data_IF_433795068177
#
_entry.id   IF_433795068177
#
_cell.length_a   1.000
_cell.length_b   1.000
_cell.length_c   1.000
_cell.angle_alpha   90.00
_cell.angle_beta   90.00
_cell.angle_gamma   90.00
#
_symmetry.space_group_name_H-M   'P 1'
#
loop_
_entity.id
_entity.type
_entity.pdbx_description
1 polymer ?
#
# COMPACT_ATOMS: atom_id res chain seq x y z
N UNK A 1 -25.02 -59.14 9.80
CA UNK A 1 -23.79 -57.71 10.34
C UNK A 1 -24.31 -56.49 9.22
N UNK A 2 -24.80 -55.81 10.51
CA UNK A 2 -25.02 -54.63 9.57
C UNK A 2 -23.56 -53.98 9.99
N UNK A 3 -23.39 -53.18 8.75
CA UNK A 3 -22.10 -52.17 8.88
C UNK A 3 -23.07 -50.69 9.07
N UNK A 4 -22.58 -49.98 9.69
CA UNK A 4 -22.66 -48.53 9.97
C UNK A 4 -21.85 -47.95 9.52
N UNK A 5 -21.80 -47.51 8.29
CA UNK A 5 -20.93 -46.25 7.64
C UNK A 5 -20.93 -44.56 8.44
N UNK A 6 -20.08 -44.56 9.14
CA UNK A 6 -20.03 -43.43 9.91
C UNK A 6 -19.54 -41.76 8.52
N UNK A 7 -20.51 -40.92 8.16
CA UNK A 7 -19.96 -40.10 7.87
C UNK A 7 -19.85 -38.83 8.70
N UNK A 8 -18.41 -38.62 8.65
CA UNK A 8 -17.70 -37.25 9.45
C UNK A 8 -17.91 -36.31 8.36
N UNK A 9 -19.03 -35.43 8.53
CA UNK A 9 -18.64 -34.01 8.00
C UNK A 9 -17.29 -33.20 8.71
N UNK A 10 -17.10 -33.00 7.62
CA UNK A 10 -15.65 -31.86 7.87
C UNK A 10 -16.62 -30.52 7.62
N UNK A 11 -16.82 -30.02 9.01
CA UNK A 11 -16.73 -28.39 8.69
C UNK A 11 -15.59 -27.70 8.36
N UNK A 12 -15.67 -27.08 7.54
CA UNK A 12 -14.35 -26.43 7.05
C UNK A 12 -15.13 -24.99 7.56
N UNK A 13 -14.04 -24.26 8.47
CA UNK A 13 -14.99 -22.90 9.31
C UNK A 13 -13.96 -21.72 8.38
N UNK A 14 -14.82 -21.95 7.43
CA UNK A 14 -14.85 -20.59 6.41
C UNK A 14 -14.47 -19.19 8.03
N UNK A 15 -13.28 -18.88 8.03
CA UNK A 15 -12.87 -17.96 8.48
C UNK A 15 -13.13 -16.59 7.67
N UNK A 16 -14.17 -15.39 8.22
CA UNK A 16 -14.64 -14.49 7.61
C UNK A 16 -13.34 -14.15 7.33
N UNK A 17 -12.42 -13.44 6.16
CA UNK A 17 -11.47 -12.92 6.04
C UNK A 17 -12.69 -11.32 5.56
N UNK A 18 -12.03 -10.30 6.77
CA UNK A 18 -12.31 -9.23 6.32
C UNK A 18 -12.44 -8.53 5.07
N UNK A 19 -13.44 -8.62 4.31
CA UNK A 19 -13.07 -8.15 2.77
C UNK A 19 -12.99 -6.89 2.46
N UNK A 20 -12.06 -6.70 1.62
CA UNK A 20 -12.02 -5.33 1.46
C UNK A 20 -12.72 -4.67 0.57
N UNK A 21 -12.76 -3.07 0.96
CA UNK A 21 -13.68 -2.31 0.18
C UNK A 21 -12.82 -1.48 -0.68
N UNK A 22 -13.77 -0.83 -1.64
CA UNK A 22 -12.92 0.04 -2.29
C UNK A 22 -13.91 1.46 -2.33
N UNK A 23 -13.95 2.79 -1.47
CA UNK A 23 -14.90 3.81 -1.57
C UNK A 23 -13.84 5.04 -2.53
N UNK A 24 -14.67 6.06 -2.97
CA UNK A 24 -14.38 7.54 -3.74
C UNK A 24 -13.90 8.50 -2.76
N UNK A 25 -12.88 8.88 -2.87
CA UNK A 25 -11.95 10.17 -2.30
C UNK A 25 -12.59 11.61 -2.94
N UNK A 26 -12.03 11.26 -4.14
CA UNK A 26 -12.62 12.20 -5.53
C UNK A 26 -12.52 11.79 -6.73
N UNK A 27 -12.81 12.99 -7.31
CA UNK A 27 -13.11 11.88 -8.95
C UNK A 27 -11.42 11.37 -9.54
N UNK A 28 -11.83 10.43 -9.76
CA UNK A 28 -10.62 9.23 -9.86
C UNK A 28 -9.66 9.25 -8.92
N UNK A 29 -10.05 9.32 -7.96
CA UNK A 29 -9.34 8.69 -6.55
C UNK A 29 -9.70 7.80 -5.44
N UNK A 30 -9.67 7.00 -5.36
CA UNK A 30 -10.04 5.95 -4.26
C UNK A 30 -9.49 5.42 -3.38
N UNK A 31 -9.84 4.56 -2.25
CA UNK A 31 -9.35 4.38 -1.08
C UNK A 31 -9.75 2.37 -1.16
N UNK A 32 -9.05 1.94 -0.94
CA UNK A 32 -9.00 0.35 -0.66
C UNK A 32 -8.91 0.61 0.84
N UNK A 33 -10.00 -0.57 1.43
CA UNK A 33 -9.81 -0.20 3.08
C UNK A 33 -9.94 -1.47 3.73
N UNK A 34 -9.57 -2.09 4.60
CA UNK A 34 -9.63 -3.48 5.32
C UNK A 34 -8.74 -3.59 6.28
N UNK A 35 -8.18 -4.98 6.38
CA UNK A 35 -7.30 -5.39 7.37
C UNK A 35 -6.03 -4.83 6.68
N UNK A 36 -4.96 -4.13 8.09
CA UNK A 36 -3.92 -3.23 7.33
C UNK A 36 -3.88 -2.23 7.25
N UNK A 37 -3.25 -1.23 6.04
CA UNK A 37 -2.91 -0.02 5.99
C UNK A 37 -3.85 0.36 4.43
N UNK A 38 -4.42 1.19 4.11
CA UNK A 38 -5.41 1.51 3.00
C UNK A 38 -4.58 1.90 2.22
N UNK A 39 -4.66 1.02 0.87
CA UNK A 39 -3.97 1.57 -0.57
C UNK A 39 -5.02 2.55 -1.04
N UNK A 40 -4.33 3.26 -1.54
CA UNK A 40 -4.91 4.71 -2.52
C UNK A 40 -4.67 3.97 -4.02
N UNK A 41 -5.69 4.62 -4.69
CA UNK A 41 -5.99 4.35 -6.21
C UNK A 41 -6.44 5.21 -7.08
N UNK A 42 -5.03 5.58 -7.80
CA UNK A 42 -5.33 7.14 -8.71
C UNK A 42 -5.69 6.47 -10.04
N UNK A 43 -6.68 6.97 -10.45
CA UNK A 43 -6.94 6.23 -11.93
C UNK A 43 -6.68 7.37 -12.69
N UNK A 44 -5.97 6.89 -14.09
CA UNK A 44 -5.87 7.63 -15.08
C UNK A 44 -5.71 7.29 -16.78
N UNK A 45 -5.74 7.94 -17.60
CA UNK A 45 -6.09 7.32 -18.98
C UNK A 45 -5.60 6.60 -19.71
N UNK A 46 -4.04 5.96 -18.73
CA UNK A 46 -3.29 5.29 -19.52
C UNK A 46 -2.89 4.23 -18.66
N UNK A 47 -3.02 4.25 -17.40
CA UNK A 47 -3.01 3.70 -15.95
C UNK A 47 -3.47 4.07 -14.71
N UNK A 48 -3.30 2.16 -14.01
CA UNK A 48 -3.44 3.13 -12.32
C UNK A 48 -2.36 3.28 -11.76
N UNK A 49 -2.08 4.31 -10.95
CA UNK A 49 -1.08 4.34 -9.56
C UNK A 49 -1.78 3.90 -8.01
N UNK A 50 -1.07 3.40 -7.63
CA UNK A 50 -1.00 2.75 -6.45
C UNK A 50 -0.03 2.78 -5.46
N UNK A 51 -0.76 3.45 -4.07
CA UNK A 51 -0.46 4.09 -3.17
C UNK A 51 -0.39 2.61 -2.58
N UNK A 52 0.47 1.82 -1.58
CA UNK A 52 1.03 0.98 -0.98
C UNK A 52 -0.09 0.01 -1.33
N UNK A 53 0.12 -1.40 -1.36
CA UNK A 53 -0.48 -2.46 -1.98
C UNK A 53 -0.48 -3.79 -1.02
N UNK A 54 -1.19 -2.99 0.59
CA UNK A 54 -1.32 -4.64 1.54
C UNK A 54 -0.50 -5.82 1.22
N UNK A 55 -0.94 -6.94 1.96
CA UNK A 55 -0.33 -8.28 2.18
C UNK A 55 -0.14 -9.09 0.31
N UNK A 56 0.14 -10.08 0.49
CA UNK A 56 0.61 -10.92 -0.68
C UNK A 56 -1.00 -11.20 -1.60
N UNK A 57 -1.66 -12.06 -0.60
CA UNK A 57 -2.72 -12.48 0.15
C UNK A 57 -3.81 -11.67 -1.10
N UNK A 58 -3.59 -10.17 -0.39
CA UNK A 58 -4.56 -9.16 -0.43
C UNK A 58 -4.45 -8.72 -2.48
N UNK A 59 -3.62 -9.22 -2.96
CA UNK A 59 -3.56 -9.02 -4.38
C UNK A 59 -4.63 -8.99 -5.46
N UNK A 60 -5.17 -10.21 -5.70
CA UNK A 60 -6.30 -10.70 -6.20
C UNK A 60 -7.59 -9.80 -5.92
N UNK A 61 -7.63 -9.73 -4.78
CA UNK A 61 -9.10 -8.86 -4.09
C UNK A 61 -8.40 -7.53 -4.54
N UNK A 62 -7.34 -6.86 -4.53
CA UNK A 62 -6.98 -5.37 -4.78
C UNK A 62 -7.71 -5.23 -6.59
N UNK A 63 -6.65 -6.21 -7.17
CA UNK A 63 -6.96 -6.08 -8.54
C UNK A 63 -8.90 -6.33 -8.89
N UNK A 64 -9.72 -6.78 -8.68
CA UNK A 64 -11.08 -7.23 -8.46
C UNK A 64 -11.59 -5.78 -8.03
N UNK A 65 -11.18 -5.01 -7.08
CA UNK A 65 -11.63 -4.25 -6.35
C UNK A 65 -11.20 -2.85 -7.72
N UNK A 66 -10.07 -2.83 -7.95
CA UNK A 66 -9.29 -1.69 -9.22
C UNK A 66 -10.14 -2.04 -10.49
N UNK A 67 -10.55 -3.21 -10.71
CA UNK A 67 -11.42 -2.89 -12.04
C UNK A 67 -12.96 -2.90 -11.94
N UNK A 68 -13.47 -2.88 -10.76
CA UNK A 68 -14.52 -1.86 -10.95
C UNK A 68 -14.63 -0.45 -11.44
N UNK A 69 -13.08 0.33 -11.01
CA UNK A 69 -13.54 1.80 -11.52
C UNK A 69 -12.45 2.16 -12.78
N UNK A 70 -11.72 0.65 -12.72
CA UNK A 70 -10.78 1.20 -14.08
C UNK A 70 -10.43 0.26 -15.00
N UNK A 71 -10.51 -0.11 -16.46
CA UNK A 71 -9.95 -0.91 -17.01
C UNK A 71 -8.46 -0.72 -17.57
N UNK A 72 -7.85 -0.05 -16.95
CA UNK A 72 -6.28 0.15 -17.30
C UNK A 72 -5.68 -0.88 -16.37
N UNK A 73 -4.54 -1.64 -16.38
CA UNK A 73 -4.24 -2.12 -16.12
C UNK A 73 -2.75 -1.21 -14.78
N UNK A 74 -2.52 -1.58 -13.31
CA UNK A 74 -1.82 -0.82 -12.46
C UNK A 74 -0.09 -0.92 -13.32
N UNK A 75 -0.47 0.39 -13.35
CA UNK A 75 1.64 0.92 -13.56
C UNK A 75 2.62 0.70 -12.77
N UNK A 76 2.08 1.60 -12.05
CA UNK A 76 3.08 2.01 -10.50
C UNK A 76 2.52 1.88 -9.09
N UNK A 77 3.18 1.02 -8.51
CA UNK A 77 2.94 0.89 -6.93
C UNK A 77 3.87 2.08 -6.45
N UNK A 78 3.33 2.98 -5.07
CA UNK A 78 4.20 3.56 -5.07
C UNK A 78 4.40 3.28 -3.31
N UNK A 79 4.92 2.81 -2.47
CA UNK A 79 4.75 2.64 -0.80
C UNK A 79 5.57 3.75 -0.46
N UNK A 80 4.32 4.03 0.69
CA UNK A 80 4.75 4.71 1.65
C UNK A 80 6.06 4.37 2.59
N UNK A 81 6.12 3.43 3.19
CA UNK A 81 7.05 2.48 3.96
C UNK A 81 7.03 0.95 3.94
N UNK A 82 7.94 0.84 4.71
CA UNK A 82 8.26 -0.49 4.24
C UNK A 82 7.45 -1.78 4.98
N UNK A 83 6.38 -1.30 6.07
CA UNK A 83 5.94 -2.29 6.56
C UNK A 83 4.95 -3.61 5.42
N UNK A 84 4.67 -4.22 5.90
CA UNK A 84 4.38 -5.41 4.99
C UNK A 84 2.58 -5.26 4.64
N UNK A 85 1.93 -4.48 5.05
CA UNK A 85 0.53 -4.47 5.39
C UNK A 85 0.21 -3.09 4.39
N UNK A 86 1.84 -2.62 3.83
CA UNK A 86 1.40 -1.61 3.09
C UNK A 86 2.97 -1.78 1.81
N UNK A 87 3.93 -2.82 1.86
CA UNK A 87 4.26 -3.33 0.89
C UNK A 87 4.80 -4.60 0.46
N UNK A 88 3.81 -5.80 1.41
CA UNK A 88 3.96 -7.19 1.54
C UNK A 88 3.47 -7.22 0.03
N UNK A 89 2.42 -6.49 -0.80
CA UNK A 89 2.09 -7.21 -1.79
C UNK A 89 2.95 -6.89 -3.40
N UNK A 90 4.03 -6.09 -2.98
CA UNK A 90 5.04 -5.99 -4.26
C UNK A 90 5.84 -7.20 -4.66
N UNK A 91 5.82 -8.42 -4.21
CA UNK A 91 6.08 -9.48 -4.51
C UNK A 91 5.09 -9.91 -5.98
N UNK A 92 3.62 -9.43 -5.56
CA UNK A 92 2.86 -9.52 -6.98
C UNK A 92 2.95 -8.57 -7.71
N UNK A 93 3.77 -7.21 -7.50
CA UNK A 93 3.43 -6.18 -8.77
C UNK A 93 5.38 -6.45 -9.29
N UNK A 94 6.01 -6.90 -8.79
CA UNK A 94 7.08 -6.51 -9.30
C UNK A 94 7.72 -6.63 -10.38
N UNK A 95 6.86 -7.72 -11.22
CA UNK A 95 7.17 -8.33 -12.43
C UNK A 95 6.23 -7.56 -13.63
N UNK A 96 4.95 -6.82 -13.25
CA UNK A 96 3.69 -6.20 -13.96
C UNK A 96 3.55 -4.68 -13.92
N UNK A 97 4.57 -4.00 -12.90
CA UNK A 97 4.43 -2.91 -12.18
C UNK A 97 5.58 -2.17 -12.19
N UNK A 98 5.75 -0.95 -12.25
CA UNK A 98 6.76 -0.75 -11.34
C UNK A 98 6.71 0.43 -9.83
N UNK A 99 7.82 -0.36 -9.31
CA UNK A 99 7.60 -0.21 -7.87
C UNK A 99 8.77 0.98 -7.37
N UNK A 100 8.01 2.07 -6.78
CA UNK A 100 8.99 3.23 -5.59
C UNK A 100 8.94 3.68 -4.71
N UNK A 101 9.77 3.39 -3.76
CA UNK A 101 9.85 3.69 -2.67
C UNK A 101 10.81 4.79 -1.99
N UNK A 102 10.60 5.65 -0.95
CA UNK A 102 12.24 6.06 -0.32
C UNK A 102 13.21 5.22 -0.22
N UNK A 103 14.32 5.12 -0.18
CA UNK A 103 15.56 4.98 -0.19
C UNK A 103 15.45 3.91 1.24
N UNK A 104 15.36 4.72 2.28
CA UNK A 104 15.47 3.94 3.48
C UNK A 104 14.11 2.73 3.48
N UNK A 105 13.19 3.50 3.20
CA UNK A 105 12.06 2.18 3.22
C UNK A 105 12.60 1.10 2.47
N UNK A 106 13.27 0.80 0.96
CA UNK A 106 13.89 0.01 1.02
C UNK A 106 15.01 -0.96 1.75
N UNK A 107 15.69 0.16 2.11
CA UNK A 107 17.11 -0.50 2.87
C UNK A 107 15.69 -1.05 4.19
N UNK A 108 15.30 -0.73 4.55
CA UNK A 108 14.40 -1.43 5.64
C UNK A 108 14.13 -2.97 5.57
N UNK A 109 13.21 -2.64 4.10
CA UNK A 109 12.95 -4.34 3.43
C UNK A 109 13.94 -5.03 3.43
N UNK A 110 15.04 -4.80 2.63
CA UNK A 110 16.39 -5.80 2.50
C UNK A 110 16.76 -6.04 4.16
N UNK A 111 16.86 -5.30 5.02
CA UNK A 111 17.27 -5.52 6.40
C UNK A 111 16.19 -6.82 6.78
N UNK A 112 14.78 -6.64 6.52
CA UNK A 112 13.94 -7.32 6.80
C UNK A 112 13.91 -8.66 6.42
N UNK A 113 14.50 -8.80 5.00
CA UNK A 113 14.55 -9.92 4.11
C UNK A 113 13.36 -10.26 3.72
N UNK A 114 12.44 -8.63 3.25
CA UNK A 114 11.36 -8.64 2.85
C UNK A 114 11.39 -9.15 0.91
N UNK A 115 10.12 -9.45 0.42
CA UNK A 115 10.69 -9.76 -0.50
C UNK A 115 10.23 -8.81 -1.60
N UNK A 116 10.85 -8.90 -2.83
CA UNK A 116 10.65 -8.14 -3.62
C UNK A 116 10.90 -6.36 -3.65
N UNK A 117 12.07 -6.09 -2.95
CA UNK A 117 11.85 -4.65 -2.74
C UNK A 117 12.30 -3.97 -3.97
N UNK A 118 11.55 -2.56 -3.68
CA UNK A 118 11.48 -1.59 -4.62
C UNK A 118 12.72 -1.45 -5.59
N UNK A 119 12.65 -1.39 -7.26
CA UNK A 119 13.91 -1.16 -8.01
C UNK A 119 13.98 0.25 -7.84
N UNK A 120 13.20 0.98 -8.31
CA UNK A 120 12.81 2.45 -8.09
C UNK A 120 13.23 3.22 -6.72
N UNK A 121 14.43 4.38 -6.93
CA UNK A 121 13.74 4.72 -5.25
C UNK A 121 14.27 6.43 -5.41
N UNK A 122 13.75 7.03 -4.26
CA UNK A 122 14.01 8.48 -4.21
C UNK A 122 14.64 8.80 -2.87
N UNK A 123 14.97 10.11 -2.82
CA UNK A 123 15.71 10.47 -1.56
C UNK A 123 14.96 11.71 -0.69
N UNK A 124 14.32 12.69 -1.68
CA UNK A 124 13.82 13.77 -1.23
C UNK A 124 12.53 14.19 -1.92
N UNK A 125 12.21 13.68 -2.95
CA UNK A 125 11.06 13.84 -4.12
C UNK A 125 10.90 13.04 -4.99
N UNK A 126 9.80 12.42 -5.70
CA UNK A 126 9.54 12.13 -6.64
C UNK A 126 8.24 12.25 -7.53
N UNK A 127 8.47 12.64 -8.71
CA UNK A 127 6.85 13.12 -9.07
C UNK A 127 6.67 11.62 -10.15
N UNK A 128 5.46 11.06 -10.48
CA UNK A 128 5.07 10.22 -11.60
C UNK A 128 4.14 10.85 -12.69
N UNK A 129 4.57 11.25 -13.86
CA UNK A 129 3.23 11.60 -14.78
C UNK A 129 2.84 10.19 -15.52
N UNK A 130 1.13 10.18 -15.57
CA UNK A 130 0.67 9.09 -16.32
C UNK A 130 -0.38 9.68 -16.40
N UNK A 131 -0.90 9.67 -17.97
CA UNK A 131 -2.56 10.31 -18.97
C UNK A 131 -2.78 11.34 -18.34
N UNK A 132 -2.07 12.36 -18.10
CA UNK A 132 -2.04 13.68 -17.75
C UNK A 132 -2.26 14.17 -16.24
N UNK A 133 -2.19 12.64 -15.66
CA UNK A 133 -2.08 13.03 -14.03
C UNK A 133 -0.88 13.22 -13.58
N UNK A 134 -0.52 13.77 -12.82
CA UNK A 134 0.60 14.48 -11.71
C UNK A 134 0.20 12.98 -10.05
N UNK A 135 1.18 12.74 -9.38
CA UNK A 135 1.16 12.15 -8.34
C UNK A 135 2.73 12.08 -7.90
N UNK A 136 2.45 13.57 -6.69
CA UNK A 136 4.16 13.50 -6.06
C UNK A 136 4.17 12.76 -4.73
N UNK A 137 5.65 12.48 -4.76
CA UNK A 137 6.24 11.70 -3.39
C UNK A 137 6.90 12.34 -2.91
N UNK A 138 7.28 12.80 -1.40
CA UNK A 138 7.60 13.48 -0.18
C UNK A 138 8.27 12.60 0.81
N UNK A 139 9.70 13.12 0.70
CA UNK A 139 10.10 12.41 2.28
C UNK A 139 10.18 13.87 2.84
N UNK A 140 9.44 14.44 4.33
CA UNK A 140 9.05 14.77 5.28
C UNK A 140 10.43 15.10 6.32
N UNK A 141 10.90 13.98 6.41
CA UNK A 141 11.71 13.67 7.84
C UNK A 141 11.26 12.16 8.16
N UNK A 142 11.62 11.83 9.21
CA UNK A 142 11.29 10.40 10.22
C UNK A 142 9.95 10.55 10.91
N UNK A 143 9.19 9.81 11.55
CA UNK A 143 8.25 10.00 12.05
C UNK A 143 7.72 8.50 12.35
N UNK A 144 6.97 7.94 11.83
CA UNK A 144 6.44 6.53 12.16
C UNK A 144 7.28 5.13 11.69
N UNK A 145 8.53 5.44 10.72
CA UNK A 145 9.78 5.26 10.06
C UNK A 145 10.47 6.20 10.05
N UNK A 146 11.66 5.56 9.30
CA UNK A 146 13.01 6.31 8.96
C UNK A 146 13.00 6.46 7.35
N UNK A 147 11.40 6.21 6.74
CA UNK A 147 11.36 5.77 5.41
C UNK A 147 10.52 6.35 4.61
N UNK A 148 9.18 6.89 5.98
CA UNK A 148 7.94 7.67 5.50
C UNK A 148 7.54 8.21 4.25
N UNK A 149 6.88 8.10 3.17
CA UNK A 149 6.67 9.25 2.40
C UNK A 149 5.25 9.51 2.45
N UNK A 150 5.22 11.24 2.13
CA UNK A 150 3.99 11.36 2.09
C UNK A 150 3.41 11.72 0.63
N UNK A 151 2.37 11.01 0.00
CA UNK A 151 1.59 11.55 -1.25
C UNK A 151 1.26 12.14 -1.60
N UNK A 152 1.17 13.33 -2.11
CA UNK A 152 0.28 14.13 -2.81
C UNK A 152 -0.17 14.09 -4.35
N UNK A 153 -1.49 14.13 -4.48
CA UNK A 153 -2.19 14.39 -5.88
C UNK A 153 -2.22 16.21 -5.89
N UNK A 154 -1.85 16.45 -6.76
CA UNK A 154 -1.97 18.28 -6.50
C UNK A 154 -3.25 18.72 -7.22
N UNK A 155 -3.97 17.83 -8.26
CA UNK A 155 -5.27 18.37 -9.21
C UNK A 155 -6.31 18.22 -8.26
N UNK A 156 -6.28 17.57 -7.42
CA UNK A 156 -7.63 17.13 -6.05
C UNK A 156 -7.14 17.82 -4.80
N UNK A 157 -6.01 18.27 -4.50
CA UNK A 157 -5.47 18.79 -3.22
C UNK A 157 -5.31 18.22 -2.22
N UNK A 158 -4.92 16.92 -2.29
CA UNK A 158 -4.96 15.72 -1.17
C UNK A 158 -4.16 14.85 -1.16
N UNK A 159 -4.07 14.43 0.11
CA UNK A 159 -2.45 14.00 0.33
C UNK A 159 -2.93 12.35 0.77
N UNK A 160 -2.41 11.18 0.61
CA UNK A 160 -2.12 9.83 1.26
C UNK A 160 -0.80 10.15 2.03
N UNK A 161 -0.78 9.33 3.33
CA UNK A 161 0.41 9.87 4.70
C UNK A 161 0.22 8.55 4.83
N UNK A 162 0.10 7.18 4.44
CA UNK A 162 0.76 5.85 5.10
C UNK A 162 0.07 6.29 6.64
N UNK A 163 0.83 5.62 7.46
CA UNK A 163 1.08 5.70 8.89
C UNK A 163 1.86 7.28 9.47
N UNK A 164 2.07 7.82 8.50
CA UNK A 164 2.15 9.22 8.98
C UNK A 164 0.56 9.86 9.21
N UNK A 165 -0.17 9.48 9.03
CA UNK A 165 -1.57 10.00 9.18
C UNK A 165 -2.46 9.15 10.05
N UNK A 166 -2.43 8.85 10.96
CA UNK A 166 -3.24 7.48 11.69
C UNK A 166 -4.28 8.46 12.25
N UNK A 167 -5.70 7.87 12.72
CA UNK A 167 -6.68 7.90 12.96
C UNK A 167 -6.82 7.64 14.91
N UNK A 168 -5.85 6.95 15.01
CA UNK A 168 -5.40 6.28 16.44
C UNK A 168 -4.08 6.85 16.90
N UNK A 169 -3.94 6.13 18.16
CA UNK A 169 -2.62 7.02 18.53
C UNK A 169 -1.46 6.36 17.92
N UNK A 170 -0.22 7.07 17.76
CA UNK A 170 0.67 7.22 16.96
C UNK A 170 1.51 5.69 17.30
N UNK A 171 2.00 5.39 16.31
CA UNK A 171 3.14 3.64 16.33
C UNK A 171 4.34 4.53 15.84
N UNK A 172 5.56 3.97 16.49
CA UNK A 172 6.36 4.55 16.36
C UNK A 172 7.49 3.07 16.43
N UNK A 173 8.04 3.20 14.96
CA UNK A 173 8.60 2.09 14.71
C UNK A 173 10.39 2.21 14.73
N UNK A 174 10.70 2.51 16.36
CA UNK A 174 12.09 2.63 16.95
C UNK A 174 13.57 1.82 16.24
N UNK A 175 12.63 0.69 16.33
CA UNK A 175 13.66 -0.26 15.36
C UNK A 175 14.17 -0.01 13.86
N UNK A 176 13.41 0.34 13.63
CA UNK A 176 13.75 1.06 12.00
C UNK A 176 13.28 2.31 11.31
N UNK A 177 14.07 3.30 13.01
CA UNK A 177 14.61 4.61 12.80
C UNK A 177 13.07 5.46 13.11
N UNK A 178 12.17 5.14 13.48
CA UNK A 178 10.95 5.91 13.52
C UNK A 178 11.40 6.94 14.91
N UNK A 179 10.54 8.07 14.89
CA UNK A 179 11.22 9.33 16.09
C UNK A 179 9.99 10.10 16.23
N UNK A 180 9.63 10.28 17.59
CA UNK A 180 8.28 10.89 18.02
C UNK A 180 8.68 12.01 17.77
N UNK A 181 9.80 12.56 18.06
CA UNK A 181 10.10 14.02 17.83
C UNK A 181 10.53 14.74 16.27
N UNK A 182 10.97 13.90 15.68
CA UNK A 182 10.91 13.53 14.24
C UNK A 182 9.50 13.71 13.76
N UNK A 183 8.49 13.28 14.16
CA UNK A 183 7.00 13.13 13.56
C UNK A 183 6.63 14.67 13.63
N UNK A 184 6.84 15.27 15.11
CA UNK A 184 6.17 16.50 14.95
C UNK A 184 6.98 17.40 14.57
N UNK A 185 8.56 17.78 13.55
CA UNK A 185 8.94 18.29 12.74
C UNK A 185 8.28 17.66 11.12
N UNK A 186 7.82 16.66 10.78
CA UNK A 186 7.59 16.27 9.74
C UNK A 186 6.18 16.28 9.32
N UNK A 187 5.42 16.35 10.32
CA UNK A 187 4.29 17.49 10.23
C UNK A 187 3.68 18.52 10.51
#
# INVERSE_FOLDING_TARGET
LLSTAVFASAVTGLQAQNSLTIEQVKDGLYTISGSGGNVGVRVTTEGVILIDDKFPQDFAEIQELVSQVSDQPVKYVLNTHHHGDHSGGNIEYINISEIIAHQNARDNMLRGNQDAPPRLVFTDQTAIYLGGVEVRAFYMGRGHTNGDAVVYFPDLQTVHGGDLLHTIAPFIDYANGGSSKGWVSTM
#
